data_IF_903148652719
#
_entry.id   IF_903148652719
#
_cell.length_a   1.000
_cell.length_b   1.000
_cell.length_c   1.000
_cell.angle_alpha   90.00
_cell.angle_beta   90.00
_cell.angle_gamma   90.00
#
_symmetry.space_group_name_H-M   'P 1'
#
loop_
_entity.id
_entity.type
_entity.pdbx_description
1 polymer ?
#
# COMPACT_ATOMS: atom_id res chain seq x y z
N UNK A 1 19.06 -15.62 0.74
CA UNK A 1 20.83 -16.15 1.17
C UNK A 1 20.07 -16.76 2.78
N UNK A 2 20.20 -18.27 3.04
CA UNK A 2 19.86 -18.73 3.76
C UNK A 2 21.28 -19.09 4.81
N UNK A 3 22.24 -18.53 4.73
CA UNK A 3 23.03 -18.79 5.71
C UNK A 3 23.71 -17.23 6.72
N UNK A 4 24.08 -18.30 7.85
CA UNK A 4 24.29 -17.18 8.81
C UNK A 4 25.64 -16.72 8.63
N UNK A 5 25.93 -15.52 8.89
CA UNK A 5 27.22 -14.50 8.75
C UNK A 5 28.33 -15.57 9.58
N UNK A 6 28.09 -15.77 10.65
CA UNK A 6 28.94 -16.69 11.40
C UNK A 6 29.50 -17.99 10.64
N UNK A 7 28.69 -18.41 9.72
CA UNK A 7 28.55 -19.46 9.05
C UNK A 7 29.23 -19.07 7.51
N UNK A 8 29.44 -17.79 7.46
CA UNK A 8 30.27 -17.40 6.25
C UNK A 8 32.06 -17.22 6.57
N UNK A 9 32.17 -16.14 8.15
CA UNK A 9 32.68 -16.25 8.63
C UNK A 9 33.87 -17.59 8.61
N UNK A 10 33.39 -18.57 9.41
CA UNK A 10 34.10 -19.86 10.13
C UNK A 10 33.61 -20.88 9.38
N UNK A 11 32.81 -21.19 8.49
CA UNK A 11 32.46 -22.17 7.63
C UNK A 11 31.40 -23.11 7.91
N UNK A 12 31.63 -23.06 9.20
CA UNK A 12 30.62 -23.83 10.27
C UNK A 12 29.19 -23.10 11.38
N UNK A 13 28.13 -24.33 11.09
CA UNK A 13 27.49 -23.41 12.26
C UNK A 13 28.00 -22.58 13.61
N UNK A 14 26.74 -21.93 13.50
CA UNK A 14 27.51 -21.62 14.99
C UNK A 14 27.07 -22.81 16.56
N UNK A 15 27.75 -22.90 17.32
CA UNK A 15 27.54 -23.41 18.15
C UNK A 15 27.40 -22.53 19.51
N UNK A 16 26.50 -23.37 20.54
CA UNK A 16 26.31 -23.10 21.58
C UNK A 16 28.16 -23.03 22.70
N UNK A 17 28.33 -22.20 23.60
CA UNK A 17 29.64 -22.80 24.24
C UNK A 17 29.07 -24.10 25.01
N UNK A 18 28.15 -24.61 25.24
CA UNK A 18 27.96 -26.22 25.97
C UNK A 18 28.30 -27.19 24.45
N UNK A 19 27.56 -27.12 23.70
CA UNK A 19 27.76 -28.14 22.73
C UNK A 19 29.10 -28.02 21.93
N UNK A 20 30.21 -26.82 22.16
CA UNK A 20 31.22 -27.18 21.47
C UNK A 20 32.32 -28.04 22.29
N UNK A 21 32.40 -28.08 23.72
CA UNK A 21 32.98 -28.69 24.96
C UNK A 21 32.92 -30.52 24.29
N UNK A 22 31.47 -30.74 24.30
CA UNK A 22 31.26 -32.31 24.30
C UNK A 22 31.36 -32.58 22.37
N UNK A 23 31.29 -31.29 21.62
CA UNK A 23 31.47 -31.76 20.35
C UNK A 23 33.00 -31.84 19.91
N UNK A 24 33.84 -31.09 20.42
CA UNK A 24 35.03 -30.90 19.95
C UNK A 24 36.48 -32.03 20.53
N UNK A 25 35.76 -32.67 21.10
CA UNK A 25 37.06 -34.27 22.06
C UNK A 25 36.73 -34.90 20.33
N UNK A 26 35.65 -35.27 19.96
CA UNK A 26 36.05 -36.04 19.11
C UNK A 26 36.59 -36.27 18.03
N UNK A 27 36.31 -35.14 17.40
CA UNK A 27 37.19 -34.54 15.94
C UNK A 27 38.90 -34.21 16.17
N UNK A 28 39.05 -33.76 17.77
CA UNK A 28 40.50 -33.47 17.77
C UNK A 28 41.24 -35.05 18.09
N UNK A 29 40.02 -36.09 18.34
CA UNK A 29 40.51 -37.37 18.79
C UNK A 29 40.92 -37.92 17.31
N UNK A 30 40.00 -37.95 16.09
CA UNK A 30 40.22 -38.61 15.07
C UNK A 30 41.43 -37.44 13.69
N UNK A 31 41.04 -36.38 13.91
CA UNK A 31 42.49 -35.59 13.44
C UNK A 31 43.67 -35.79 13.35
N UNK A 32 44.16 -36.93 15.07
CA UNK A 32 45.28 -36.94 15.40
C UNK A 32 45.56 -38.44 14.49
N UNK A 33 44.47 -38.92 13.54
CA UNK A 33 45.02 -40.28 13.51
C UNK A 33 45.84 -40.38 12.17
N UNK A 34 45.83 -39.36 10.71
CA UNK A 34 46.22 -39.11 9.69
C UNK A 34 46.47 -37.78 9.51
N UNK A 35 47.68 -37.27 9.62
CA UNK A 35 47.51 -35.45 8.96
C UNK A 35 47.36 -35.17 7.39
N UNK A 36 48.18 -36.28 6.90
CA UNK A 36 47.85 -36.18 5.26
C UNK A 36 46.42 -36.03 4.62
N UNK A 37 45.54 -36.92 5.09
CA UNK A 37 44.23 -36.91 5.11
C UNK A 37 43.64 -35.61 5.57
N UNK A 38 43.34 -35.47 6.82
CA UNK A 38 43.51 -34.49 7.82
C UNK A 38 43.84 -32.76 6.90
N UNK A 39 44.92 -32.98 6.03
CA UNK A 39 45.29 -31.53 5.34
C UNK A 39 44.55 -31.55 3.97
N UNK A 40 44.14 -32.56 3.72
CA UNK A 40 43.78 -32.52 1.94
C UNK A 40 42.09 -31.94 2.57
N UNK A 41 40.97 -32.45 3.63
CA UNK A 41 39.84 -32.33 4.05
C UNK A 41 39.92 -30.63 4.02
N UNK A 42 41.14 -30.07 5.06
CA UNK A 42 41.27 -28.51 5.69
C UNK A 42 41.46 -28.13 4.38
N UNK A 43 42.19 -28.50 3.33
CA UNK A 43 42.54 -27.83 1.54
C UNK A 43 40.75 -27.86 0.98
N UNK A 44 40.44 -28.92 1.12
CA UNK A 44 38.95 -28.73 0.34
C UNK A 44 37.90 -27.44 1.34
N UNK A 45 37.75 -27.89 2.71
CA UNK A 45 37.24 -27.01 3.21
C UNK A 45 37.11 -25.35 2.72
N UNK A 46 38.82 -25.27 3.42
CA UNK A 46 39.20 -23.38 2.34
C UNK A 46 38.24 -23.31 1.41
N UNK A 47 38.86 -24.18 0.13
CA UNK A 47 38.11 -23.94 -1.17
C UNK A 47 36.81 -23.84 -1.12
N UNK A 48 36.05 -24.67 -0.54
CA UNK A 48 34.52 -24.40 -0.21
C UNK A 48 33.80 -23.56 0.06
N UNK A 49 34.47 -22.89 1.07
CA UNK A 49 34.36 -21.45 2.07
C UNK A 49 34.35 -20.28 1.03
N UNK A 50 35.63 -19.96 -0.02
CA UNK A 50 35.97 -18.97 -0.93
C UNK A 50 34.67 -18.89 -1.90
N UNK A 51 34.84 -20.34 -2.56
CA UNK A 51 33.26 -20.35 -3.51
C UNK A 51 32.25 -19.69 -2.60
N UNK A 52 31.35 -20.08 -1.30
CA UNK A 52 30.23 -19.80 -0.52
C UNK A 52 30.98 -17.87 -0.75
N UNK A 53 31.73 -17.68 -0.27
CA UNK A 53 31.97 -15.82 0.05
C UNK A 53 31.32 -15.27 -1.51
N UNK A 54 32.42 -15.98 -2.39
CA UNK A 54 32.11 -15.28 -3.86
C UNK A 54 30.89 -15.50 -4.38
N UNK A 55 30.63 -16.52 -4.14
CA UNK A 55 28.77 -16.50 -4.55
C UNK A 55 28.03 -15.44 -3.99
N UNK A 56 28.34 -15.64 -1.97
CA UNK A 56 27.69 -14.16 -1.14
C UNK A 56 27.93 -12.51 -1.57
N UNK A 57 28.81 -12.63 -2.18
CA UNK A 57 28.77 -11.18 -2.92
C UNK A 57 27.99 -11.14 -4.28
N UNK A 58 28.23 -11.84 -5.35
CA UNK A 58 27.87 -11.35 -6.28
C UNK A 58 25.95 -12.11 -6.36
N UNK A 59 25.33 -12.60 -5.62
CA UNK A 59 23.98 -13.21 -5.81
C UNK A 59 23.12 -11.89 -5.16
N UNK A 60 23.61 -10.90 -4.19
CA UNK A 60 23.37 -9.46 -3.95
C UNK A 60 23.29 -8.56 -5.01
N UNK A 61 24.06 -8.67 -5.84
CA UNK A 61 24.42 -7.69 -7.09
C UNK A 61 23.59 -7.97 -8.08
N UNK A 62 23.39 -9.54 -8.52
CA UNK A 62 22.44 -10.22 -9.47
C UNK A 62 20.78 -9.74 -8.82
N UNK A 63 20.12 -9.82 -7.54
CA UNK A 63 19.15 -9.97 -7.08
C UNK A 63 18.75 -8.24 -6.87
N UNK A 64 19.92 -7.29 -7.31
CA UNK A 64 19.62 -5.73 -7.08
C UNK A 64 19.46 -5.43 -8.51
N UNK A 65 20.03 -5.88 -9.74
CA UNK A 65 20.38 -5.68 -10.95
C UNK A 65 18.31 -6.95 -11.37
N UNK A 66 18.30 -7.85 -10.92
CA UNK A 66 16.49 -8.23 -11.24
C UNK A 66 15.94 -7.46 -10.65
N UNK A 67 15.44 -7.25 -9.23
CA UNK A 67 14.81 -6.04 -8.93
C UNK A 67 14.65 -4.42 -9.84
N UNK A 68 15.99 -4.04 -10.29
CA UNK A 68 16.27 -2.91 -11.24
C UNK A 68 15.15 -2.90 -12.73
N UNK A 69 15.84 -3.99 -13.25
CA UNK A 69 15.66 -4.58 -14.65
C UNK A 69 13.83 -4.54 -14.55
N UNK A 70 13.28 -5.14 -13.46
CA UNK A 70 11.99 -5.70 -13.38
C UNK A 70 11.33 -4.66 -12.84
N UNK A 71 11.80 -3.45 -12.32
CA UNK A 71 11.12 -2.58 -11.88
C UNK A 71 10.85 -1.63 -12.48
N UNK A 72 12.26 -1.20 -13.67
CA UNK A 72 12.65 -0.42 -14.87
C UNK A 72 11.34 -0.99 -16.11
N UNK A 73 11.59 -2.25 -15.86
CA UNK A 73 10.41 -2.47 -17.50
C UNK A 73 8.82 -2.18 -16.87
N UNK A 74 8.47 -1.74 -15.70
CA UNK A 74 6.92 -1.55 -15.28
C UNK A 74 6.90 -0.06 -14.89
N UNK A 75 8.14 0.89 -15.15
CA UNK A 75 7.71 2.47 -15.54
C UNK A 75 7.63 2.95 -16.83
N UNK A 76 5.90 2.91 -16.50
CA UNK A 76 5.09 3.67 -17.37
C UNK A 76 6.19 5.30 -17.79
N UNK A 77 6.40 5.37 -19.09
CA UNK A 77 6.59 5.95 -19.69
C UNK A 77 5.36 7.17 -19.84
N UNK A 78 5.55 8.99 -19.37
CA UNK A 78 4.38 9.30 -19.44
C UNK A 78 5.25 10.44 -20.06
N UNK A 79 4.55 10.89 -21.40
CA UNK A 79 4.98 12.35 -21.79
C UNK A 79 3.81 13.10 -21.09
N UNK A 80 4.21 14.37 -20.95
CA UNK A 80 3.45 15.63 -20.52
C UNK A 80 3.55 16.76 -22.00
N UNK A 81 2.29 16.99 -22.12
CA UNK A 81 2.47 18.70 -23.27
C UNK A 81 1.74 19.50 -22.44
N UNK A 82 2.79 20.89 -22.93
CA UNK A 82 2.63 22.16 -22.57
C UNK A 82 0.71 22.16 -22.65
N UNK A 83 0.04 23.23 -21.53
CA UNK A 83 -1.35 23.02 -21.94
C UNK A 83 -2.40 22.17 -21.46
N UNK A 84 -1.70 20.74 -20.97
CA UNK A 84 -2.45 19.73 -20.44
C UNK A 84 -3.02 19.72 -19.08
N UNK A 85 -4.21 19.59 -18.69
CA UNK A 85 -4.95 19.37 -17.42
C UNK A 85 -4.13 17.86 -16.77
N UNK A 86 -3.39 17.75 -15.60
CA UNK A 86 -2.75 17.29 -14.76
C UNK A 86 -3.35 17.53 -13.30
N UNK A 87 -3.41 16.57 -12.59
CA UNK A 87 -3.41 15.95 -11.08
C UNK A 87 -2.41 15.84 -10.16
N UNK A 88 -2.10 16.43 -9.36
CA UNK A 88 -0.67 16.60 -8.35
C UNK A 88 -1.47 15.97 -7.14
N UNK A 89 -0.28 14.95 -7.09
CA UNK A 89 -0.18 13.74 -5.72
C UNK A 89 0.38 14.70 -4.73
N UNK A 90 0.13 14.99 -3.53
CA UNK A 90 -0.03 15.10 -2.32
C UNK A 90 0.67 14.40 -1.76
N UNK A 91 1.91 14.59 -0.72
CA UNK A 91 2.68 13.77 -0.38
C UNK A 91 3.00 14.28 1.08
N UNK A 92 2.29 15.24 1.35
CA UNK A 92 2.78 15.42 3.16
C UNK A 92 0.90 15.74 3.98
N UNK A 93 0.97 14.41 4.17
CA UNK A 93 -0.08 13.87 4.69
C UNK A 93 -0.51 14.57 6.02
N UNK A 94 -1.57 15.54 6.43
CA UNK A 94 -2.09 16.07 7.41
C UNK A 94 -3.19 16.23 7.92
N UNK A 95 -3.93 16.04 6.63
CA UNK A 95 -5.61 16.10 7.15
C UNK A 95 -6.34 14.74 6.80
N UNK A 96 -6.09 14.28 5.88
CA UNK A 96 -7.06 12.90 5.49
C UNK A 96 -7.55 11.96 5.99
N UNK A 97 -8.44 12.30 7.60
CA UNK A 97 -8.93 11.78 8.41
C UNK A 97 -10.07 10.28 7.73
N UNK A 98 -9.81 9.49 6.40
CA UNK A 98 -10.84 8.70 6.18
C UNK A 98 -10.19 7.94 4.88
N UNK A 99 -10.66 6.63 5.10
CA UNK A 99 -10.49 5.78 4.10
C UNK A 99 -10.70 6.14 2.51
N UNK A 100 -11.43 6.89 2.23
CA UNK A 100 -11.92 7.36 0.86
C UNK A 100 -11.97 8.50 0.26
N UNK A 101 -11.08 9.26 0.67
CA UNK A 101 -10.50 10.50 0.05
C UNK A 101 -9.60 10.27 -0.75
N UNK A 102 -9.25 10.81 -2.25
CA UNK A 102 -7.83 10.32 -2.49
C UNK A 102 -6.98 11.30 -3.05
N UNK A 103 -5.63 11.22 -2.68
CA UNK A 103 -4.61 11.64 -2.54
C UNK A 103 -3.93 12.87 -3.31
N UNK A 104 -4.96 12.74 -4.90
CA UNK A 104 -4.69 13.42 -5.99
C UNK A 104 -5.36 14.95 -5.66
N UNK A 105 -4.44 15.87 -5.56
CA UNK A 105 -4.99 17.71 -5.67
C UNK A 105 -5.47 17.60 -7.01
N UNK A 106 -6.00 18.45 -7.11
CA UNK A 106 -7.32 19.16 -8.45
C UNK A 106 -6.53 19.48 -9.79
N UNK A 107 -7.12 20.09 -10.69
CA UNK A 107 -6.37 20.00 -11.61
C UNK A 107 -5.45 21.31 -11.84
N UNK A 108 -4.73 20.39 -12.53
CA UNK A 108 -3.53 22.02 -12.82
C UNK A 108 -2.95 21.91 -14.55
N UNK A 109 -2.27 23.28 -14.74
CA UNK A 109 -1.89 23.09 -16.27
C UNK A 109 -0.40 23.22 -16.36
N UNK A 110 -0.36 22.60 -17.28
CA UNK A 110 1.20 22.78 -17.27
C UNK A 110 1.59 23.26 -18.03
N UNK A 111 2.65 24.46 -17.88
CA UNK A 111 3.31 25.94 -18.25
C UNK A 111 3.90 24.61 -18.94
N UNK A 112 5.27 24.86 -18.55
CA UNK A 112 6.92 24.51 -19.18
C UNK A 112 6.92 22.97 -18.61
N UNK A 113 7.66 22.42 -19.82
CA UNK A 113 8.33 20.97 -19.07
C UNK A 113 10.02 21.03 -19.49
N UNK A 114 10.61 21.02 -18.45
CA UNK A 114 12.03 20.64 -18.81
C UNK A 114 12.80 19.21 -19.00
N UNK A 115 13.81 19.56 -19.95
CA UNK A 115 14.82 18.13 -20.04
C UNK A 115 14.85 17.63 -18.93
N UNK A 116 15.00 17.99 -17.59
CA UNK A 116 14.74 16.81 -16.42
C UNK A 116 13.84 16.45 -15.89
N UNK A 117 12.88 16.36 -16.44
CA UNK A 117 11.60 15.94 -16.56
C UNK A 117 11.14 16.35 -15.05
N UNK A 118 11.60 17.64 -14.73
CA UNK A 118 10.66 18.65 -13.69
C UNK A 118 9.28 19.12 -14.46
N UNK A 119 8.22 19.69 -14.30
CA UNK A 119 7.41 20.23 -14.63
C UNK A 119 6.89 21.31 -14.06
N UNK A 120 6.68 22.54 -15.07
CA UNK A 120 6.16 23.55 -14.15
C UNK A 120 4.84 23.47 -14.45
N UNK A 121 3.97 23.64 -13.26
CA UNK A 121 2.31 23.49 -13.21
C UNK A 121 1.97 24.67 -12.53
N UNK A 122 0.44 25.26 -12.92
CA UNK A 122 0.10 26.13 -12.46
C UNK A 122 -1.03 26.09 -12.22
N UNK A 123 -2.00 26.64 -11.02
CA UNK A 123 -3.28 26.87 -11.19
C UNK A 123 -4.10 27.29 -11.97
N UNK A 124 -5.43 26.83 -11.92
CA UNK A 124 -6.09 27.37 -13.28
C UNK A 124 -6.35 28.39 -13.22
N UNK A 125 -6.74 29.45 -11.99
CA UNK A 125 -6.39 31.04 -11.94
C UNK A 125 -4.79 31.76 -11.78
N UNK A 126 -4.18 30.71 -12.52
CA UNK A 126 -2.54 31.53 -12.99
C UNK A 126 -1.93 32.30 -12.17
N UNK A 127 -2.64 32.17 -10.67
CA UNK A 127 -1.58 33.05 -9.50
C UNK A 127 -0.61 32.22 -8.92
N UNK A 128 -0.72 31.03 -9.10
CA UNK A 128 0.92 29.85 -8.66
C UNK A 128 1.61 28.96 -9.38
N UNK A 129 2.36 29.11 -9.49
CA UNK A 129 3.31 28.42 -10.61
C UNK A 129 4.33 27.69 -9.54
N UNK A 130 4.27 26.10 -9.39
CA UNK A 130 5.08 25.49 -8.79
C UNK A 130 5.80 24.15 -9.77
N UNK A 131 7.10 23.83 -9.66
CA UNK A 131 8.07 23.09 -10.33
C UNK A 131 8.24 21.55 -9.32
N UNK A 132 6.96 20.18 -10.23
CA UNK A 132 7.24 19.52 -9.86
C UNK A 132 7.49 18.39 -10.79
N UNK A 133 8.02 16.96 -9.69
CA UNK A 133 8.54 15.94 -10.37
C UNK A 133 7.11 15.46 -11.35
N UNK A 134 7.76 14.86 -12.79
CA UNK A 134 6.49 14.57 -13.40
C UNK A 134 6.14 12.92 -12.84
N UNK A 135 6.70 12.23 -11.88
CA UNK A 135 6.38 11.17 -11.50
C UNK A 135 5.14 11.24 -9.95
N UNK A 136 4.79 13.04 -9.74
CA UNK A 136 3.88 12.79 -9.07
C UNK A 136 2.56 13.28 -9.86
N UNK A 137 2.53 13.17 -10.77
CA UNK A 137 1.83 13.84 -11.45
C UNK A 137 1.23 12.67 -12.29
N UNK A 138 -0.14 13.00 -12.89
CA UNK A 138 -1.17 12.06 -13.79
C UNK A 138 -2.00 13.32 -14.63
N UNK A 139 -1.95 12.55 -15.89
CA UNK A 139 -2.86 12.64 -16.83
C UNK A 139 -4.41 13.30 -16.42
N UNK A 140 -5.17 14.28 -16.32
CA UNK A 140 -6.69 14.68 -15.91
C UNK A 140 -7.45 13.91 -17.25
N UNK A 141 -8.16 12.94 -16.97
CA UNK A 141 -8.77 11.91 -18.20
C UNK A 141 -10.41 13.10 -17.66
N UNK A 142 -10.45 14.23 -18.22
CA UNK A 142 -12.07 14.47 -18.57
C UNK A 142 -12.85 13.57 -19.13
N UNK A 143 -13.59 12.78 -18.75
CA UNK A 143 -14.95 11.77 -19.49
C UNK A 143 -15.02 12.77 -20.96
N UNK A 144 -15.27 12.05 -21.42
CA UNK A 144 -15.86 12.84 -23.17
C UNK A 144 -16.90 13.39 -22.66
N UNK A 145 -17.11 14.57 -22.91
CA UNK A 145 -18.00 15.38 -22.52
C UNK A 145 -19.35 14.66 -23.10
N UNK A 146 -20.52 13.99 -22.45
CA UNK A 146 -21.36 13.18 -23.36
C UNK A 146 -22.09 14.33 -23.63
N UNK A 147 -22.54 14.10 -24.61
CA UNK A 147 -22.86 15.85 -25.42
C UNK A 147 -23.11 16.95 -24.70
N UNK A 148 -22.59 17.91 -25.36
CA UNK A 148 -22.97 19.45 -25.74
C UNK A 148 -24.36 19.26 -25.55
N UNK A 149 -25.11 20.31 -24.69
CA UNK A 149 -26.51 20.11 -24.03
C UNK A 149 -27.13 19.32 -23.00
N UNK A 150 -26.49 19.21 -21.53
CA UNK A 150 -27.46 19.23 -20.78
C UNK A 150 -27.49 20.18 -19.84
N UNK A 151 -28.09 20.96 -19.54
CA UNK A 151 -28.15 21.75 -18.42
C UNK A 151 -27.41 21.75 -17.53
N UNK A 152 -26.91 23.10 -17.05
CA UNK A 152 -26.21 23.22 -15.67
C UNK A 152 -26.56 22.90 -14.87
N UNK A 153 -26.15 21.75 -13.93
CA UNK A 153 -26.22 21.40 -13.03
C UNK A 153 -26.06 22.18 -11.45
N UNK A 154 -27.57 23.29 -11.35
CA UNK A 154 -27.46 24.38 -10.22
C UNK A 154 -26.63 23.15 -9.08
N UNK A 155 -25.66 23.71 -8.84
CA UNK A 155 -24.88 23.08 -7.60
C UNK A 155 -25.47 23.99 -5.96
N UNK A 156 -26.95 23.34 -5.86
CA UNK A 156 -27.28 23.83 -4.03
C UNK A 156 -26.57 23.40 -3.51
N UNK A 157 -25.70 24.52 -2.66
CA UNK A 157 -24.78 24.30 -1.52
C UNK A 157 -25.88 23.49 -0.40
N UNK A 158 -25.55 22.61 0.18
CA UNK A 158 -25.88 21.89 1.53
C UNK A 158 -27.05 22.71 2.20
N UNK A 159 -26.25 24.20 2.17
CA UNK A 159 -27.01 24.97 3.20
C UNK A 159 -28.32 25.22 2.53
N UNK A 160 -28.62 25.73 1.17
CA UNK A 160 -29.63 26.24 0.09
C UNK A 160 -30.49 24.76 0.23
N UNK A 161 -30.43 23.71 0.41
CA UNK A 161 -31.21 22.44 0.25
C UNK A 161 -32.10 22.40 1.40
N UNK A 162 -31.15 22.58 2.51
CA UNK A 162 -31.96 22.96 3.97
C UNK A 162 -32.61 23.87 4.23
N UNK A 163 -32.16 25.38 3.71
CA UNK A 163 -33.78 26.68 3.65
C UNK A 163 -34.41 25.83 3.25
N UNK A 164 -34.71 25.76 1.80
CA UNK A 164 -35.92 24.75 1.29
C UNK A 164 -36.72 24.03 1.16
N UNK A 165 -36.19 23.15 2.00
CA UNK A 165 -36.95 21.93 3.40
C UNK A 165 -37.59 22.51 3.97
N UNK A 166 -37.06 23.73 5.12
CA UNK A 166 -37.48 24.05 6.33
C UNK A 166 -38.52 25.35 5.79
N UNK A 167 -38.82 25.55 4.86
CA UNK A 167 -39.70 27.24 4.57
C UNK A 167 -40.65 25.82 4.21
N UNK A 168 -41.07 25.00 3.39
CA UNK A 168 -41.99 24.67 3.02
C UNK A 168 -42.69 23.52 4.00
N UNK A 169 -42.66 23.48 5.24
CA UNK A 169 -42.87 23.17 6.70
C UNK A 169 -43.51 23.84 7.82
N UNK A 170 -44.06 25.04 7.14
CA UNK A 170 -44.81 26.16 8.25
C UNK A 170 -46.38 26.16 7.93
N UNK A 171 -46.67 24.85 7.65
CA UNK A 171 -48.19 24.32 8.33
C UNK A 171 -48.44 24.61 9.86
N UNK A 172 -49.07 25.55 10.44
CA UNK A 172 -49.24 26.30 11.62
C UNK A 172 -49.75 25.39 12.47
N UNK A 173 -49.89 24.10 12.83
CA UNK A 173 -50.70 23.29 13.42
C UNK A 173 -49.99 21.76 13.63
N UNK A 174 -48.74 21.96 14.23
CA UNK A 174 -48.54 20.15 15.40
C UNK A 174 -47.53 20.54 15.88
N UNK A 175 -46.76 20.88 16.96
CA UNK A 175 -45.53 20.18 17.90
C UNK A 175 -45.56 18.95 17.78
N UNK A 176 -44.84 17.90 17.07
CA UNK A 176 -44.36 16.47 17.31
C UNK A 176 -42.65 16.60 17.46
N UNK A 177 -41.62 16.48 18.32
CA UNK A 177 -40.72 15.33 18.97
C UNK A 177 -39.55 14.87 17.57
N UNK A 178 -38.63 15.64 17.81
CA UNK A 178 -37.24 15.10 16.63
C UNK A 178 -36.69 13.90 16.74
N UNK A 179 -37.45 12.74 17.65
CA UNK A 179 -36.83 11.31 17.78
C UNK A 179 -37.33 10.70 17.06
N UNK A 180 -38.65 11.21 16.42
CA UNK A 180 -39.22 10.09 15.99
C UNK A 180 -38.93 10.27 14.35
N UNK A 181 -38.27 11.29 13.63
CA UNK A 181 -37.97 11.18 12.16
C UNK A 181 -36.72 10.67 12.01
N UNK A 182 -35.90 10.49 13.21
CA UNK A 182 -34.56 9.42 12.93
C UNK A 182 -34.64 7.62 13.05
N UNK A 183 -36.06 7.41 13.56
CA UNK A 183 -36.56 6.03 13.11
C UNK A 183 -37.37 5.87 11.70
N UNK A 184 -37.69 6.63 11.57
CA UNK A 184 -38.51 6.46 9.88
C UNK A 184 -37.43 6.43 8.86
N UNK A 185 -36.36 7.10 8.89
CA UNK A 185 -35.49 7.30 7.66
C UNK A 185 -34.81 6.12 7.58
N UNK A 186 -34.58 5.14 8.97
CA UNK A 186 -34.10 4.39 9.30
C UNK A 186 -34.44 2.81 8.60
N UNK A 187 -36.04 3.19 8.81
CA UNK A 187 -36.41 1.58 8.52
C UNK A 187 -37.15 2.12 6.76
N UNK A 188 -37.25 2.95 6.09
CA UNK A 188 -37.19 2.99 4.84
C UNK A 188 -35.81 2.42 4.11
N UNK A 189 -34.67 2.88 4.53
CA UNK A 189 -33.44 2.31 3.89
C UNK A 189 -33.33 0.84 3.87
N UNK A 190 -33.70 0.06 4.84
CA UNK A 190 -33.63 -1.49 5.29
C UNK A 190 -34.52 -2.28 4.29
N UNK A 191 -35.43 -1.34 3.18
CA UNK A 191 -36.72 -2.24 2.33
C UNK A 191 -36.30 -2.24 1.20
N UNK A 192 -35.26 -1.54 0.73
CA UNK A 192 -34.31 -1.55 -0.55
C UNK A 192 -33.64 -2.13 -0.88
N UNK A 193 -33.83 -3.49 0.05
CA UNK A 193 -32.78 -4.81 -0.76
C UNK A 193 -33.92 -5.82 -0.56
N UNK A 194 -33.70 -6.16 -2.06
CA UNK A 194 -33.94 -7.73 -2.50
C UNK A 194 -33.48 -9.12 -1.79
N UNK A 195 -34.50 -9.93 -1.49
CA UNK A 195 -34.49 -10.88 -0.55
C UNK A 195 -33.79 -12.28 -0.80
N UNK A 196 -32.87 -11.98 -2.07
CA UNK A 196 -32.16 -13.21 -2.28
C UNK A 196 -30.69 -12.89 -1.59
N UNK A 197 -30.41 -11.80 -1.01
CA UNK A 197 -28.76 -11.48 -0.31
C UNK A 197 -29.19 -11.86 1.26
N UNK A 198 -30.37 -11.79 1.52
CA UNK A 198 -30.54 -12.10 2.88
C UNK A 198 -29.92 -13.54 3.19
N UNK A 199 -30.85 -14.75 2.59
CA UNK A 199 -30.46 -16.20 2.98
C UNK A 199 -28.68 -16.60 2.74
N UNK A 200 -28.00 -15.76 1.62
CA UNK A 200 -26.57 -15.83 1.73
C UNK A 200 -25.78 -15.55 3.41
N UNK A 201 -26.63 -14.25 3.90
CA UNK A 201 -25.45 -13.98 5.10
C UNK A 201 -25.62 -14.31 6.02
N UNK A 202 -27.08 -14.69 6.48
CA UNK A 202 -27.45 -15.45 7.32
C UNK A 202 -26.58 -16.91 7.95
N UNK A 203 -26.40 -18.03 7.01
CA UNK A 203 -25.29 -18.82 7.08
C UNK A 203 -23.86 -19.00 7.35
N UNK A 204 -23.46 -17.59 7.01
CA UNK A 204 -22.29 -17.30 7.67
C UNK A 204 -21.86 -16.51 8.78
N UNK A 205 -22.74 -15.55 9.40
CA UNK A 205 -22.37 -15.50 10.53
C UNK A 205 -23.08 -16.36 11.85
N UNK A 206 -23.69 -17.11 11.87
CA UNK A 206 -23.68 -18.88 12.96
C UNK A 206 -22.49 -19.26 13.17
N UNK A 207 -21.96 -19.72 12.22
CA UNK A 207 -20.77 -20.21 12.43
C UNK A 207 -19.67 -19.83 12.63
N UNK A 208 -19.59 -18.62 12.89
CA UNK A 208 -18.46 -17.49 12.96
C UNK A 208 -18.63 -17.10 14.64
N UNK A 209 -20.02 -16.75 15.06
CA UNK A 209 -19.78 -16.61 16.50
C UNK A 209 -19.82 -17.70 17.53
N UNK A 210 -19.88 -18.77 16.95
CA UNK A 210 -19.98 -20.09 18.22
C UNK A 210 -18.45 -20.28 18.73
N UNK A 211 -17.52 -19.79 17.47
CA UNK A 211 -16.07 -20.61 17.64
C UNK A 211 -15.55 -18.97 18.35
N UNK A 212 -15.61 -18.04 18.75
CA UNK A 212 -15.68 -16.48 19.35
C UNK A 212 -15.96 -16.86 20.54
N UNK A 213 -16.81 -17.88 21.22
CA UNK A 213 -17.48 -17.60 22.97
C UNK A 213 -16.41 -18.55 23.83
N UNK A 214 -15.76 -19.70 23.06
CA UNK A 214 -14.93 -20.60 23.57
C UNK A 214 -13.67 -20.58 24.07
N UNK A 215 -13.20 -19.06 24.06
CA UNK A 215 -11.59 -18.75 24.87
C UNK A 215 -11.72 -18.12 25.38
N UNK A 216 -12.53 -17.56 26.37
CA UNK A 216 -12.41 -16.32 27.15
C UNK A 216 -12.22 -16.98 28.84
N UNK A 217 -12.37 -18.55 28.91
CA UNK A 217 -12.36 -18.82 30.17
C UNK A 217 -11.24 -19.75 30.25
N UNK A 218 -10.28 -19.14 30.67
CA UNK A 218 -9.07 -19.92 31.08
C UNK A 218 -7.88 -19.34 30.81
N UNK A 219 -7.81 -18.43 32.20
CA UNK A 219 -6.26 -18.12 33.16
C UNK A 219 -6.87 -17.43 34.02
#
# INVERSE_FOLDING_TARGET
MGMSAYKMIYGKACHLPFELEYKAYWPIKELNYDFKLAGEKRLFDINSLDEWRTQAYENPKLFKEKVKRWHDKRIQMREFKVGEYVLLYNSRLRIFAGKLLSKWEGTYIIKEVYLSRAIKINNPEGTNTNVVNGQRIKHYISGTPINVETNIIQTMTSEEHIRETFHNTRDPLKGRDLKLCRLKIWRERATSQTSSQILRSKKRWITTAGLRMRRKTRI
#
